data_IF_873449659389
#
_entry.id   IF_873449659389
#
_cell.length_a   1.000
_cell.length_b   1.000
_cell.length_c   1.000
_cell.angle_alpha   90.00
_cell.angle_beta   90.00
_cell.angle_gamma   90.00
#
_symmetry.space_group_name_H-M   'P 1'
#
loop_
_entity.id
_entity.type
_entity.pdbx_description
1 polymer ?
#
# COMPACT_ATOMS: atom_id res chain seq x y z
N UNK A 1 4.34 11.26 -14.55
CA UNK A 1 3.95 10.95 -14.52
C UNK A 1 3.20 10.88 -12.90
N UNK A 2 3.47 10.71 -11.61
CA UNK A 2 3.45 10.69 -10.41
C UNK A 2 1.96 11.78 -10.36
N UNK A 3 2.33 12.89 -10.30
CA UNK A 3 1.65 14.23 -10.06
C UNK A 3 0.25 14.43 -10.93
N UNK A 4 0.08 13.47 -11.87
CA UNK A 4 -1.23 13.31 -12.83
C UNK A 4 -1.70 12.48 -12.22
N UNK A 5 -1.09 10.98 -12.07
CA UNK A 5 -2.16 10.03 -11.14
C UNK A 5 -2.44 10.46 -9.50
N UNK A 6 -1.84 11.35 -9.17
CA UNK A 6 -2.67 12.19 -7.50
C UNK A 6 -3.66 13.14 -8.00
N UNK A 7 -4.12 13.69 -9.31
CA UNK A 7 -5.23 14.42 -9.82
C UNK A 7 -6.07 13.14 -10.19
N UNK A 8 -5.86 12.20 -10.40
CA UNK A 8 -6.90 11.61 -11.37
C UNK A 8 -8.17 11.14 -10.84
N UNK A 9 -9.03 11.55 -11.61
CA UNK A 9 -10.56 11.38 -10.75
C UNK A 9 -10.81 9.88 -10.83
N UNK A 10 -10.40 8.60 -10.36
CA UNK A 10 -10.19 7.31 -9.96
C UNK A 10 -10.49 7.42 -8.21
N UNK A 11 -10.97 6.32 -8.35
CA UNK A 11 -11.01 5.66 -6.32
C UNK A 11 -9.17 5.45 -6.28
N UNK A 12 -9.09 5.87 -5.03
CA UNK A 12 -6.99 5.82 -4.79
C UNK A 12 -6.94 4.44 -4.68
N UNK A 13 -5.50 4.79 -5.26
CA UNK A 13 -4.74 2.97 -5.71
C UNK A 13 -2.98 3.31 -5.00
N UNK A 14 -2.80 2.40 -5.21
CA UNK A 14 -1.06 2.17 -4.99
C UNK A 14 -0.75 2.47 -6.39
N UNK A 15 0.10 3.43 -6.61
CA UNK A 15 0.52 3.14 -8.14
C UNK A 15 2.25 3.47 -8.35
N UNK A 16 2.57 2.45 -8.54
CA UNK A 16 4.01 1.90 -8.84
C UNK A 16 4.13 2.00 -9.89
N UNK A 17 5.25 2.67 -10.79
CA UNK A 17 6.14 3.35 -12.24
C UNK A 17 7.41 3.06 -12.32
N UNK A 18 8.10 2.42 -13.17
CA UNK A 18 8.89 2.46 -14.03
C UNK A 18 9.14 3.49 -14.78
N UNK A 19 9.96 4.10 -15.57
CA UNK A 19 10.51 4.80 -16.73
C UNK A 19 11.66 4.22 -17.47
N UNK A 20 12.16 4.95 -18.90
CA UNK A 20 12.99 4.43 -19.63
C UNK A 20 14.61 4.26 -19.53
N UNK A 21 14.47 5.20 -18.14
CA UNK A 21 16.02 5.60 -17.09
C UNK A 21 16.54 4.87 -16.27
N UNK A 22 15.46 3.68 -16.29
CA UNK A 22 15.43 3.25 -14.66
C UNK A 22 15.03 3.43 -13.68
N UNK A 23 14.53 5.00 -13.36
CA UNK A 23 13.99 5.12 -12.20
C UNK A 23 12.79 4.32 -11.98
N UNK A 24 12.29 3.93 -10.71
CA UNK A 24 11.22 2.88 -9.79
C UNK A 24 10.39 4.81 -9.05
N UNK A 25 9.31 4.33 -8.77
CA UNK A 25 8.68 5.29 -7.66
C UNK A 25 6.86 4.97 -7.57
N UNK A 26 6.72 5.20 -6.15
CA UNK A 26 5.13 4.89 -5.56
C UNK A 26 4.71 6.64 -5.24
N UNK A 27 3.20 6.84 -5.20
CA UNK A 27 2.48 7.43 -4.48
C UNK A 27 1.26 6.65 -4.62
N UNK A 28 -0.15 7.32 -4.64
CA UNK A 28 -1.19 6.76 -4.32
C UNK A 28 -1.53 7.88 -5.97
N UNK A 29 -2.49 6.80 -6.34
CA UNK A 29 -3.47 7.80 -7.45
C UNK A 29 -4.50 7.74 -6.85
N UNK A 30 -5.94 8.99 -7.52
CA UNK A 30 -6.55 9.13 -7.18
C UNK A 30 -6.90 10.31 -6.15
N UNK A 31 -8.00 11.29 -6.21
CA UNK A 31 -7.68 12.29 -5.67
C UNK A 31 -8.12 12.40 -3.44
N UNK A 32 -7.34 12.86 -2.90
CA UNK A 32 -7.64 12.90 -1.37
C UNK A 32 -7.89 14.12 -1.19
N UNK A 33 -9.25 14.13 -0.59
CA UNK A 33 -10.15 15.40 0.06
C UNK A 33 -9.03 15.92 1.15
N UNK A 34 -9.14 17.12 1.35
CA UNK A 34 -8.61 17.96 2.61
C UNK A 34 -9.99 18.41 3.15
N UNK A 35 -9.82 17.55 4.43
CA UNK A 35 -10.98 18.02 5.77
C UNK A 35 -10.40 18.66 6.51
N UNK A 36 -11.77 19.42 7.08
CA UNK A 36 -11.23 20.59 7.83
C UNK A 36 -12.41 20.64 8.90
N UNK A 37 -12.05 21.26 9.86
CA UNK A 37 -13.29 21.09 11.04
C UNK A 37 -12.83 19.43 12.23
N UNK A 38 -13.41 19.43 12.98
CA UNK A 38 -13.45 18.49 13.70
C UNK A 38 -14.26 17.20 13.25
N UNK A 39 -13.23 16.79 11.65
CA UNK A 39 -14.47 15.75 11.23
C UNK A 39 -13.42 14.63 11.25
N UNK A 40 -13.57 13.69 12.33
CA UNK A 40 -13.10 12.09 12.11
C UNK A 40 -13.28 11.25 10.75
N UNK A 41 -12.51 10.88 9.96
CA UNK A 41 -12.71 10.24 8.52
C UNK A 41 -13.36 8.46 8.85
N UNK A 42 -13.45 8.21 9.87
CA UNK A 42 -13.56 7.11 10.61
C UNK A 42 -15.53 7.30 10.35
N UNK A 43 -15.82 8.20 10.97
CA UNK A 43 -17.10 8.64 11.34
C UNK A 43 -17.83 9.71 10.11
N UNK A 44 -19.18 9.43 10.11
CA UNK A 44 -20.08 10.59 9.34
C UNK A 44 -19.82 11.86 9.61
N UNK A 45 -19.41 13.10 9.07
CA UNK A 45 -19.40 14.22 9.40
C UNK A 45 -20.09 15.12 9.29
N UNK A 46 -20.31 16.13 9.99
CA UNK A 46 -21.57 16.87 9.96
C UNK A 46 -21.00 18.27 9.23
N UNK A 47 -21.64 18.53 8.08
CA UNK A 47 -21.05 19.62 7.45
C UNK A 47 -22.04 21.02 7.71
N UNK A 48 -22.65 21.38 8.67
CA UNK A 48 -23.49 22.32 8.99
C UNK A 48 -22.94 22.91 9.98
N UNK A 49 -21.49 22.43 10.62
CA UNK A 49 -20.83 23.46 11.66
C UNK A 49 -19.73 23.42 11.13
N UNK A 50 -19.13 23.62 10.45
CA UNK A 50 -17.83 23.84 9.46
C UNK A 50 -16.75 23.13 9.48
N UNK A 51 -17.30 21.59 9.30
CA UNK A 51 -16.62 20.63 8.94
C UNK A 51 -16.81 20.36 7.36
N UNK A 52 -15.86 19.30 6.81
CA UNK A 52 -15.94 18.29 5.65
C UNK A 52 -15.01 18.47 4.85
N UNK A 53 -15.09 19.07 3.64
CA UNK A 53 -13.85 18.99 2.54
C UNK A 53 -13.34 20.08 2.07
N UNK A 54 -12.23 21.06 2.43
CA UNK A 54 -11.61 22.02 1.91
C UNK A 54 -11.10 21.69 0.54
N UNK A 55 -11.71 21.42 -0.53
CA UNK A 55 -11.22 20.94 -1.99
C UNK A 55 -10.10 19.60 -1.54
N UNK A 56 -9.19 19.68 -2.56
CA UNK A 56 -8.08 18.44 -2.46
C UNK A 56 -6.88 18.67 -2.25
N UNK A 57 -6.06 17.68 -1.75
CA UNK A 57 -4.97 17.84 -1.74
C UNK A 57 -3.94 17.94 -2.96
N UNK A 58 -2.85 18.53 -3.08
CA UNK A 58 -1.83 18.85 -3.79
C UNK A 58 -0.85 17.62 -3.74
N UNK A 59 -0.60 17.52 -5.03
CA UNK A 59 0.17 16.09 -5.48
C UNK A 59 1.59 16.28 -4.58
N UNK A 60 2.07 17.32 -4.63
CA UNK A 60 2.95 17.88 -3.24
C UNK A 60 2.91 17.07 -1.72
N UNK A 61 1.49 16.79 -1.25
CA UNK A 61 1.16 16.61 -0.51
C UNK A 61 0.88 15.13 0.19
N UNK A 62 1.02 14.57 -0.97
CA UNK A 62 0.73 12.98 -1.31
C UNK A 62 2.55 12.28 -0.70
N UNK A 63 2.25 11.22 0.01
CA UNK A 63 2.85 10.34 0.52
C UNK A 63 3.95 9.76 -1.47
N UNK A 64 5.13 9.51 -1.42
CA UNK A 64 5.75 9.30 -2.54
C UNK A 64 7.08 8.75 -2.09
N UNK A 65 7.71 7.75 -2.89
CA UNK A 65 9.19 7.05 -2.65
C UNK A 65 9.66 7.50 -4.39
N UNK A 66 10.84 7.57 -4.60
CA UNK A 66 11.31 7.56 -5.26
C UNK A 66 13.04 7.02 -5.41
N UNK A 67 13.07 5.85 -6.29
CA UNK A 67 14.50 5.62 -6.06
C UNK A 67 15.12 5.02 -4.82
N UNK A 68 14.50 4.30 -3.96
CA UNK A 68 14.54 3.37 -2.70
C UNK A 68 16.13 2.99 -2.92
N UNK A 69 16.62 3.17 -1.80
CA UNK A 69 17.99 2.30 -1.84
C UNK A 69 17.93 0.60 -2.16
N UNK A 70 16.63 0.00 -2.08
CA UNK A 70 16.48 -0.83 -2.59
C UNK A 70 16.30 -1.41 -4.14
N UNK A 71 16.07 -0.16 -4.89
CA UNK A 71 16.09 -0.57 -6.15
C UNK A 71 14.23 -0.75 -6.05
N UNK A 72 13.79 -1.18 -5.23
CA UNK A 72 12.24 -2.16 -5.06
C UNK A 72 11.73 -1.52 -4.81
N UNK A 73 10.30 -1.94 -5.32
CA UNK A 73 9.03 -1.29 -4.58
C UNK A 73 7.91 -2.31 -5.13
N UNK A 74 7.33 -3.03 -3.77
CA UNK A 74 5.94 -3.59 -4.17
C UNK A 74 4.88 -3.20 -3.46
N UNK A 75 3.82 -3.36 -3.84
CA UNK A 75 2.82 -3.33 -3.15
C UNK A 75 1.58 -4.09 -3.45
N UNK A 76 0.61 -4.76 -2.08
CA UNK A 76 0.06 -5.77 -2.26
C UNK A 76 -1.20 -5.80 -0.94
N UNK A 77 -1.96 -4.55 -1.20
CA UNK A 77 -3.14 -3.86 -0.36
C UNK A 77 -2.82 -3.76 0.93
N UNK A 78 -1.65 -3.98 1.66
CA UNK A 78 -1.00 -3.98 2.71
C UNK A 78 -0.78 -2.67 2.98
N UNK A 79 -0.86 -2.30 4.56
CA UNK A 79 -0.32 -0.84 4.95
C UNK A 79 0.75 0.08 4.33
N UNK A 80 0.61 0.82 3.56
CA UNK A 80 1.95 1.47 3.03
C UNK A 80 2.76 2.82 3.78
N UNK A 81 1.92 2.89 4.88
CA UNK A 81 2.33 3.97 5.63
C UNK A 81 2.11 3.97 7.24
N UNK A 82 3.52 4.52 8.06
CA UNK A 82 2.85 4.12 9.57
C UNK A 82 2.16 4.82 9.99
N UNK A 83 1.37 4.23 11.01
CA UNK A 83 0.72 4.76 11.92
C UNK A 83 0.75 6.58 12.20
N UNK A 84 2.12 6.35 12.67
CA UNK A 84 2.33 7.49 13.48
C UNK A 84 2.97 8.72 12.50
N UNK A 85 2.97 8.10 11.16
CA UNK A 85 3.59 8.95 9.86
C UNK A 85 1.95 10.36 9.94
N UNK A 86 2.70 11.00 9.70
CA UNK A 86 1.90 12.12 9.64
C UNK A 86 0.54 12.24 8.02
N UNK A 87 1.65 12.02 7.22
CA UNK A 87 0.99 11.10 5.97
C UNK A 87 0.03 10.08 6.00
N UNK A 88 -0.22 9.02 7.06
CA UNK A 88 -1.46 8.11 7.37
C UNK A 88 -2.55 8.96 7.70
N UNK A 89 -2.29 10.22 8.32
CA UNK A 89 -3.38 10.71 9.32
C UNK A 89 -4.18 11.70 7.86
N UNK A 90 -3.58 12.00 6.91
CA UNK A 90 -4.02 12.80 5.50
C UNK A 90 -5.19 11.39 4.64
N UNK A 91 -4.19 10.58 4.71
CA UNK A 91 -4.67 9.10 3.77
C UNK A 91 -6.18 8.40 4.00
N UNK A 92 -5.88 8.09 5.37
CA UNK A 92 -6.59 7.33 6.14
C UNK A 92 -6.55 5.64 6.17
N UNK A 93 -7.18 4.66 6.69
CA UNK A 93 -7.01 3.42 6.83
C UNK A 93 -7.57 2.26 5.55
N UNK A 94 -8.28 3.07 4.77
CA UNK A 94 -8.58 2.24 3.40
C UNK A 94 -8.72 0.74 3.71
N UNK A 95 -9.13 0.21 4.55
CA UNK A 95 -9.01 -1.27 4.82
C UNK A 95 -7.79 -2.17 4.42
N UNK A 96 -6.86 -1.86 4.74
CA UNK A 96 -5.32 -3.07 4.22
C UNK A 96 -5.23 -4.26 4.60
N UNK A 97 -4.99 -5.03 3.74
CA UNK A 97 -4.82 -6.40 4.36
C UNK A 97 -3.76 -6.33 5.28
N UNK A 98 -3.74 -7.66 5.99
CA UNK A 98 -2.72 -8.21 6.70
C UNK A 98 -1.11 -8.41 5.99
N UNK A 99 -0.74 -7.66 5.25
CA UNK A 99 0.40 -8.16 4.72
C UNK A 99 1.19 -9.26 3.94
N UNK A 100 0.30 -10.67 4.62
CA UNK A 100 0.91 -11.80 3.79
C UNK A 100 1.52 -11.98 2.40
N UNK A 101 0.45 -11.29 1.17
CA UNK A 101 0.70 -11.01 0.16
C UNK A 101 1.96 -10.37 -0.14
N UNK A 102 2.12 -9.28 0.53
CA UNK A 102 3.16 -8.13 0.48
C UNK A 102 4.77 -8.64 1.17
N UNK A 103 4.82 -9.61 1.94
CA UNK A 103 5.88 -10.12 2.69
C UNK A 103 6.36 -10.93 1.06
N UNK A 104 5.66 -12.20 1.06
CA UNK A 104 6.03 -13.15 -0.03
C UNK A 104 6.33 -12.44 -1.12
N UNK A 105 5.65 -10.86 -1.50
CA UNK A 105 6.61 -10.65 -2.99
C UNK A 105 7.70 -10.03 -2.44
N UNK A 106 7.81 -8.94 -1.53
CA UNK A 106 9.20 -8.48 -0.97
C UNK A 106 9.94 -9.47 -0.92
N UNK A 107 10.22 -10.28 -0.27
CA UNK A 107 11.33 -11.44 -0.21
C UNK A 107 11.87 -12.06 -1.26
N UNK A 108 10.61 -12.65 -2.07
CA UNK A 108 10.85 -12.96 -3.40
C UNK A 108 11.52 -12.01 -4.20
N UNK A 109 11.06 -10.59 -4.20
CA UNK A 109 12.06 -10.04 -4.58
C UNK A 109 13.35 -9.49 -3.95
N UNK A 110 13.69 -9.49 -3.20
CA UNK A 110 14.93 -10.14 -2.24
C UNK A 110 15.94 -11.03 -2.49
N UNK A 111 15.74 -11.96 -2.78
CA UNK A 111 16.22 -13.50 -2.58
C UNK A 111 16.86 -13.23 -4.36
N UNK A 112 17.16 -12.33 -5.00
CA UNK A 112 17.80 -12.00 -6.42
C UNK A 112 17.84 -10.48 -6.36
N UNK A 113 19.81 -10.34 -6.89
CA UNK A 113 19.65 -9.14 -7.42
C UNK A 113 19.70 -8.53 -8.61
N UNK A 114 19.48 -9.40 -9.70
CA UNK A 114 18.80 -9.35 -10.96
C UNK A 114 17.68 -9.99 -11.40
N UNK A 115 16.80 -9.72 -12.13
CA UNK A 115 15.20 -10.49 -12.35
C UNK A 115 15.16 -10.11 -13.75
N UNK A 116 14.86 -11.38 -14.70
CA UNK A 116 14.46 -11.74 -16.27
C UNK A 116 12.89 -11.83 -15.53
N UNK A 117 12.18 -11.65 -17.11
CA UNK A 117 10.88 -11.65 -16.86
C UNK A 117 10.33 -12.71 -16.18
N UNK A 118 10.83 -14.05 -16.42
CA UNK A 118 10.19 -15.20 -15.58
C UNK A 118 10.67 -15.17 -14.19
N UNK A 119 11.27 -14.57 -14.03
CA UNK A 119 11.60 -14.22 -12.41
C UNK A 119 10.32 -13.60 -11.31
N UNK A 120 9.69 -12.44 -12.51
CA UNK A 120 8.72 -11.91 -11.99
C UNK A 120 6.93 -12.80 -12.05
N UNK A 121 7.27 -13.45 -13.04
CA UNK A 121 5.95 -14.69 -13.12
C UNK A 121 6.40 -15.85 -12.33
N UNK A 122 7.29 -16.38 -11.90
CA UNK A 122 7.38 -16.94 -10.44
C UNK A 122 7.02 -16.10 -9.48
N UNK A 123 7.47 -14.93 -8.98
CA UNK A 123 6.69 -14.41 -7.88
C UNK A 123 4.96 -14.45 -8.06
N UNK A 124 4.79 -13.86 -9.41
CA UNK A 124 3.12 -14.04 -9.14
C UNK A 124 2.14 -15.44 -9.39
N UNK A 125 3.28 -16.56 -8.92
CA UNK A 125 2.57 -17.79 -9.48
C UNK A 125 3.16 -18.57 -7.64
N UNK A 126 3.62 -18.32 -7.20
CA UNK A 126 3.83 -18.28 -5.75
C UNK A 126 2.54 -18.65 -4.73
N UNK A 127 2.12 -19.74 -4.44
CA UNK A 127 1.05 -20.29 -4.23
C UNK A 127 1.20 -21.14 -2.77
N UNK A 128 2.23 -20.64 -2.05
CA UNK A 128 2.23 -20.65 -0.80
C UNK A 128 1.73 -19.71 0.07
N UNK A 129 0.87 -20.24 0.99
CA UNK A 129 0.13 -20.35 2.57
C UNK A 129 1.19 -20.18 3.58
N UNK A 130 2.12 -18.84 3.48
CA UNK A 130 3.48 -19.16 4.80
C UNK A 130 2.31 -18.51 6.06
N UNK A 131 1.41 -17.86 5.31
CA UNK A 131 0.48 -17.26 6.18
C UNK A 131 -0.01 -18.03 7.56
N UNK A 132 -0.48 -19.32 7.08
CA UNK A 132 -1.39 -20.14 7.59
C UNK A 132 -0.46 -21.23 8.33
N UNK A 133 0.84 -21.11 8.35
CA UNK A 133 2.13 -22.23 8.51
C UNK A 133 1.74 -22.72 10.36
N UNK A 134 0.89 -21.32 11.39
CA UNK A 134 1.19 -21.12 12.41
C UNK A 134 0.08 -22.08 12.64
N UNK A 135 -1.31 -22.31 12.37
CA UNK A 135 -2.75 -22.28 12.06
C UNK A 135 -2.60 -23.79 12.06
N UNK A 136 -2.18 -24.01 10.50
CA UNK A 136 -1.99 -25.49 10.79
C UNK A 136 -1.13 -25.99 11.67
N UNK A 137 0.33 -25.74 11.65
CA UNK A 137 0.79 -26.43 12.68
C UNK A 137 0.07 -27.11 14.25
N UNK A 138 -0.83 -25.66 14.58
CA UNK A 138 -1.48 -25.62 16.25
C UNK A 138 -2.47 -26.61 15.54
N UNK A 139 -3.22 -26.98 14.73
CA UNK A 139 -4.15 -27.89 14.13
C UNK A 139 -3.51 -29.41 14.28
N UNK A 140 -2.62 -29.82 13.83
CA UNK A 140 -1.52 -30.96 14.11
C UNK A 140 -1.95 -31.45 15.11
N UNK A 141 -0.76 -30.14 16.15
CA UNK A 141 -0.15 -30.71 17.49
C UNK A 141 -1.63 -30.90 18.44
N UNK A 142 -3.04 -30.30 18.04
CA UNK A 142 -3.93 -30.66 18.80
C UNK A 142 -4.81 -32.17 18.71
N UNK A 143 -4.77 -32.25 16.88
CA UNK A 143 -5.12 -33.34 16.67
C UNK A 143 -4.41 -34.98 17.22
N UNK A 144 -3.09 -34.59 17.03
CA UNK A 144 -1.87 -35.59 17.66
C UNK A 144 -2.28 -35.65 19.32
N UNK A 145 -2.75 -34.93 20.11
CA UNK A 145 -3.00 -34.82 21.25
C UNK A 145 -4.39 -35.55 21.77
N UNK A 146 -5.45 -35.97 20.67
CA UNK A 146 -6.43 -36.26 20.96
C UNK A 146 -6.76 -38.08 20.62
#
# INVERSE_FOLDING_TARGET
AMAVANRAGMPAQNFVVGDAAGAVGWTIAGRIPRRVGDCDPQLPCDWSHGGGWDGWRDAAEYPHVVNPPSARIATANSRTLDFDDAAYARVGDGGFDLGARQQQIRDGLAAKERFAPADFLAVQLDDRALFLETWHRRLHDTLAKA
#
